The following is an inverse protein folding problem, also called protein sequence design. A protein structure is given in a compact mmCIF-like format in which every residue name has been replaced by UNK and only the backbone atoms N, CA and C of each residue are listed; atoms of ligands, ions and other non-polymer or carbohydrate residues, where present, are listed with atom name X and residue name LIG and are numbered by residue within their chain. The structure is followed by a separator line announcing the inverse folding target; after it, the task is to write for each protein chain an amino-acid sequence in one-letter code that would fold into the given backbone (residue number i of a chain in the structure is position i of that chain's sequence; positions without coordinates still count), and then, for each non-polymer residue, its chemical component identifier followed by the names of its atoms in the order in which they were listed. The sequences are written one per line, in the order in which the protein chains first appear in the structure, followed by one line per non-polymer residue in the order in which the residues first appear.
data_IF_085179261133
#
_entry.id   IF_085179261133
#
_cell.length_a   1.000
_cell.length_b   1.000
_cell.length_c   1.000
_cell.angle_alpha   90.00
_cell.angle_beta   90.00
_cell.angle_gamma   90.00
#
_symmetry.space_group_name_H-M   'P 1'
#
loop_
_entity.id
_entity.type
_entity.pdbx_description
1 polymer ?
#
# COMPACT_ATOMS: atom_id res chain seq x y z
N UNK A 1 -14.32 16.99 18.20
CA UNK A 1 -13.77 18.02 17.62
C UNK A 1 -12.52 17.45 16.94
N UNK A 2 -11.84 17.23 16.50
CA UNK A 2 -11.06 17.25 15.65
C UNK A 2 -9.83 18.46 16.03
N UNK A 3 -8.59 18.16 16.73
CA UNK A 3 -7.50 19.07 17.18
C UNK A 3 -6.65 19.02 16.39
N UNK A 4 -6.03 20.21 16.19
CA UNK A 4 -5.30 21.32 15.12
C UNK A 4 -3.50 20.32 15.83
N UNK A 5 -2.75 19.70 15.43
CA UNK A 5 -1.79 19.77 15.77
C UNK A 5 -0.79 19.32 14.92
N UNK A 6 0.35 19.90 15.04
CA UNK A 6 1.29 20.34 13.41
C UNK A 6 1.70 19.06 13.53
N UNK A 7 2.31 18.32 14.36
CA UNK A 7 2.78 16.94 14.67
C UNK A 7 1.92 15.26 13.64
N UNK A 8 0.93 15.97 13.59
CA UNK A 8 -0.33 14.82 12.81
C UNK A 8 -0.24 15.16 11.55
N UNK A 9 -0.27 16.54 10.98
CA UNK A 9 0.22 16.88 9.78
C UNK A 9 1.60 16.16 9.28
N UNK A 10 2.65 16.52 10.37
CA UNK A 10 4.19 15.95 9.66
C UNK A 10 4.03 14.42 9.21
N UNK A 11 3.09 13.83 10.18
CA UNK A 11 2.92 12.59 9.58
C UNK A 11 2.22 12.10 8.58
N UNK A 12 1.20 13.04 8.11
CA UNK A 12 0.54 12.73 6.81
C UNK A 12 1.51 13.34 5.38
N UNK A 13 2.74 14.56 5.73
CA UNK A 13 3.34 14.79 4.67
C UNK A 13 4.32 13.51 4.66
N UNK A 14 4.42 12.82 5.96
CA UNK A 14 5.60 11.54 5.55
C UNK A 14 5.11 10.50 4.92
N UNK A 15 3.67 10.56 5.17
CA UNK A 15 3.05 9.42 4.40
C UNK A 15 2.89 9.66 2.69
N UNK A 16 2.30 10.44 2.40
CA UNK A 16 2.69 10.86 1.03
C UNK A 16 3.79 10.66 0.23
N UNK A 17 4.75 11.19 1.18
CA UNK A 17 6.26 10.66 0.66
C UNK A 17 6.16 9.71 0.79
N UNK A 18 5.79 8.54 1.96
CA UNK A 18 6.41 7.44 1.37
C UNK A 18 5.43 6.60 -0.02
N UNK A 19 4.04 7.05 -0.07
CA UNK A 19 3.82 6.61 -1.43
C UNK A 19 4.46 7.02 -2.41
N UNK A 20 4.90 8.75 -2.61
CA UNK A 20 5.70 9.04 -3.97
C UNK A 20 6.84 7.84 -4.15
N UNK A 21 7.36 7.87 -2.94
CA UNK A 21 8.58 6.73 -2.96
C UNK A 21 8.86 5.29 -3.25
N UNK A 22 7.93 5.12 -2.78
CA UNK A 22 7.46 3.23 -2.98
C UNK A 22 6.99 3.42 -4.96
N UNK A 23 5.86 4.12 -5.04
CA UNK A 23 6.19 4.24 -6.72
C UNK A 23 6.36 4.65 -7.40
N UNK A 24 7.69 5.66 -7.34
CA UNK A 24 8.65 5.63 -8.36
C UNK A 24 9.48 4.28 -8.45
N UNK A 25 9.79 3.67 -7.19
CA UNK A 25 11.06 2.79 -6.77
C UNK A 25 10.59 1.72 -7.53
N UNK A 26 8.93 1.58 -7.48
CA UNK A 26 8.37 0.21 -8.71
C UNK A 26 8.41 0.33 -9.96
N UNK A 27 7.91 1.96 -10.54
CA UNK A 27 8.46 1.93 -12.12
C UNK A 27 9.41 2.40 -13.12
N UNK A 28 10.67 2.56 -11.47
CA UNK A 28 12.14 2.93 -12.10
C UNK A 28 12.75 1.07 -12.09
N UNK A 29 11.97 0.43 -11.52
CA UNK A 29 12.61 -0.75 -11.24
C UNK A 29 11.88 -2.17 -12.52
N UNK A 30 10.79 -1.85 -13.12
CA UNK A 30 9.87 -2.08 -13.71
C UNK A 30 9.53 -1.74 -15.04
N UNK A 31 10.25 -0.45 -15.20
CA UNK A 31 9.83 0.17 -16.75
C UNK A 31 10.55 -0.50 -18.15
N UNK A 32 11.54 -1.33 -17.89
CA UNK A 32 12.06 -2.16 -19.18
C UNK A 32 11.47 -3.34 -19.06
N UNK A 33 10.48 -3.88 -18.44
CA UNK A 33 10.42 -5.39 -17.61
C UNK A 33 8.49 -5.58 -18.26
N UNK A 34 8.37 -6.71 -18.67
CA UNK A 34 6.61 -6.92 -18.81
C UNK A 34 6.60 -7.56 -18.04
N UNK A 35 5.33 -6.96 -17.04
CA UNK A 35 4.65 -6.81 -15.80
C UNK A 35 3.42 -8.19 -15.93
N UNK A 36 3.70 -8.78 -17.06
CA UNK A 36 2.88 -9.72 -17.28
C UNK A 36 1.26 -9.22 -18.04
N UNK A 37 1.88 -8.09 -18.84
CA UNK A 37 0.61 -7.65 -19.80
C UNK A 37 0.21 -8.15 -21.12
N UNK A 38 1.34 -8.92 -21.81
CA UNK A 38 1.63 -10.13 -22.98
C UNK A 38 1.26 -10.53 -22.95
N UNK A 39 0.70 -11.56 -21.49
CA UNK A 39 -0.42 -13.14 -21.54
C UNK A 39 0.79 -13.88 -21.61
N UNK A 40 1.92 -13.23 -20.84
CA UNK A 40 2.85 -14.48 -20.60
C UNK A 40 2.59 -15.36 -19.42
N UNK A 41 2.93 -16.69 -18.61
CA UNK A 41 2.62 -17.02 -17.48
C UNK A 41 3.20 -16.29 -16.51
N UNK A 42 2.60 -15.70 -15.37
CA UNK A 42 2.71 -15.37 -14.61
C UNK A 42 3.19 -16.53 -13.49
N UNK A 43 4.63 -16.91 -12.99
CA UNK A 43 5.26 -17.33 -12.08
C UNK A 43 5.44 -16.40 -10.50
N UNK A 44 4.68 -16.55 -9.76
CA UNK A 44 4.21 -15.83 -8.77
C UNK A 44 5.16 -16.14 -7.41
N UNK A 45 6.59 -15.75 -7.02
CA UNK A 45 7.45 -16.28 -5.98
C UNK A 45 5.88 -16.88 -4.31
N UNK A 46 6.59 -17.24 -4.07
CA UNK A 46 6.04 -17.07 -2.28
C UNK A 46 5.65 -15.66 -1.57
N UNK A 47 6.51 -14.33 -1.80
CA UNK A 47 6.19 -13.42 -1.08
C UNK A 47 5.18 -12.46 -2.00
N UNK A 48 4.99 -12.92 -3.30
CA UNK A 48 4.16 -12.13 -4.70
C UNK A 48 2.42 -12.93 -3.95
N UNK A 49 2.55 -14.03 -3.78
CA UNK A 49 1.43 -14.63 -3.04
C UNK A 49 1.22 -14.00 -2.34
N UNK A 50 1.96 -14.31 -0.82
CA UNK A 50 1.36 -13.73 0.24
C UNK A 50 1.08 -11.88 0.26
N UNK A 51 1.52 -11.38 -0.49
CA UNK A 51 1.46 -9.68 -0.85
C UNK A 51 0.23 -9.43 -1.22
N UNK A 52 -0.23 -10.35 -2.02
CA UNK A 52 -1.28 -10.29 -2.82
C UNK A 52 -2.35 -10.88 -1.55
N UNK A 53 -2.59 -11.55 -0.82
CA UNK A 53 -3.04 -12.27 -0.17
C UNK A 53 -3.44 -11.09 1.15
N UNK A 54 -2.20 -10.58 1.77
CA UNK A 54 -3.17 -9.68 2.30
C UNK A 54 -3.52 -8.03 1.69
N UNK A 55 -3.22 -7.96 0.13
CA UNK A 55 -3.75 -7.00 -0.46
C UNK A 55 -5.57 -7.05 -0.46
N UNK A 56 -5.61 -8.54 -0.77
CA UNK A 56 -6.66 -8.41 -0.58
C UNK A 56 -7.41 -8.58 0.95
N UNK A 57 -6.83 -8.78 1.80
CA UNK A 57 -7.05 -8.88 3.44
C UNK A 57 -7.65 -7.25 3.36
N UNK A 58 -7.06 -6.59 3.23
CA UNK A 58 -6.83 -5.25 3.11
C UNK A 58 -7.99 -4.34 2.44
N UNK A 59 -7.93 -4.88 1.20
CA UNK A 59 -9.01 -4.26 0.51
C UNK A 59 -10.62 -4.48 1.04
N UNK A 60 -10.51 -5.49 1.63
CA UNK A 60 -12.27 -6.03 2.31
C UNK A 60 -12.21 -5.08 3.69
N UNK A 61 -11.30 -5.42 4.45
CA UNK A 61 -11.76 -4.15 5.53
C UNK A 61 -12.08 -2.61 4.88
N UNK A 62 -10.74 -2.33 3.94
CA UNK A 62 -11.20 -0.70 3.90
C UNK A 62 -12.83 -0.94 3.60
N UNK A 63 -13.11 -1.63 2.76
CA UNK A 63 -14.47 -1.02 2.25
C UNK A 63 -15.54 -1.36 2.99
N UNK A 64 -15.34 -2.38 4.41
CA UNK A 64 -15.88 -2.68 5.15
C UNK A 64 -15.99 -1.15 6.07
N UNK A 65 -15.22 -0.42 6.59
CA UNK A 65 -14.81 0.66 7.08
C UNK A 65 -15.60 1.88 6.14
N UNK A 66 -14.79 1.84 4.95
CA UNK A 66 -15.97 2.57 4.05
C UNK A 66 -17.51 3.00 4.52
N UNK A 67 -17.83 1.63 3.92
CA UNK A 67 -19.06 1.35 4.22
C UNK A 67 -19.94 1.44 5.51
N UNK A 68 -19.26 2.10 6.79
CA UNK A 68 -19.63 2.28 7.62
C UNK A 68 -18.97 3.50 7.99
N UNK A 69 -18.29 4.58 7.33
CA UNK A 69 -18.05 5.82 7.18
C UNK A 69 -17.21 5.71 8.27
N UNK A 70 -16.63 5.08 8.61
CA UNK A 70 -15.17 5.21 10.11
C UNK A 70 -14.25 5.51 8.71
N UNK A 71 -14.19 6.52 8.01
CA UNK A 71 -12.81 6.59 7.59
C UNK A 71 -11.38 7.30 8.34
N UNK A 72 -12.03 7.17 9.81
CA UNK A 72 -10.43 6.80 10.44
C UNK A 72 -10.07 5.87 10.45
N UNK A 73 -10.68 4.63 10.62
CA UNK A 73 -10.09 3.35 10.32
C UNK A 73 -10.29 2.56 9.00
N UNK A 74 -10.33 3.24 8.04
CA UNK A 74 -10.09 2.95 6.58
C UNK A 74 -8.47 4.30 6.53
N UNK A 75 -8.44 4.92 6.89
CA UNK A 75 -7.01 5.41 6.86
C UNK A 75 -6.00 5.31 7.30
N UNK A 76 -6.10 4.67 8.74
CA UNK A 76 -5.29 3.58 9.25
C UNK A 76 -4.65 2.06 8.39
N UNK A 77 -5.87 1.51 8.18
CA UNK A 77 -5.85 0.61 7.15
C UNK A 77 -5.30 0.92 6.22
N UNK A 78 -4.78 1.69 5.14
CA UNK A 78 -4.18 1.83 3.89
C UNK A 78 -2.84 2.19 5.04
N UNK A 79 -2.67 2.78 5.99
CA UNK A 79 -1.10 3.32 6.50
C UNK A 79 -0.46 2.16 6.46
N UNK A 80 -1.41 1.35 7.42
CA UNK A 80 -0.60 0.16 7.75
C UNK A 80 -0.26 -0.39 6.81
N UNK A 81 -1.01 -1.44 5.84
CA UNK A 81 -0.71 -2.06 4.17
C UNK A 81 0.49 -1.57 3.76
N UNK A 82 -0.04 0.09 3.24
CA UNK A 82 1.55 0.54 2.51
C UNK A 82 2.73 0.36 3.20
N UNK A 83 2.80 0.79 4.42
CA UNK A 83 3.78 1.02 5.05
C UNK A 83 4.67 -0.61 5.31
N UNK A 84 3.71 -1.14 6.18
CA UNK A 84 3.79 -1.99 6.89
C UNK A 84 4.28 -3.25 6.31
N UNK A 85 3.44 -3.26 5.65
CA UNK A 85 3.04 -5.22 4.57
C UNK A 85 4.30 -4.66 3.40
N UNK A 86 3.51 -3.72 2.89
CA UNK A 86 4.23 -3.70 1.00
C UNK A 86 5.49 -2.63 1.22
N UNK A 87 6.04 -1.34 2.34
CA UNK A 87 6.95 -0.94 1.92
C UNK A 87 8.57 -1.97 2.71
N UNK A 88 7.69 -1.80 3.75
CA UNK A 88 9.10 -2.76 4.94
C UNK A 88 9.44 -3.97 4.65
N UNK A 89 7.77 -4.84 3.95
CA UNK A 89 8.59 -6.03 3.82
C UNK A 89 8.59 -6.51 2.22
N UNK A 90 7.46 -6.42 1.78
CA UNK A 90 7.62 -7.04 -0.07
C UNK A 90 8.77 -5.89 -0.61
N UNK A 91 9.19 -4.59 -0.55
CA UNK A 91 9.50 -4.09 -1.19
C UNK A 91 11.04 -3.94 -1.36
N UNK A 92 11.10 -5.06 -0.44
CA UNK A 92 12.74 -5.22 0.68
C UNK A 92 12.87 -6.75 0.25
N UNK A 93 12.27 -7.75 -0.21
CA UNK A 93 12.48 -8.67 -0.56
C UNK A 93 13.19 -9.20 -2.02
#
# INVERSE_FOLDING_TARGET
DINWDMKRLEGYRNFCNKLWNASRFVLMNTEAHDCGFNGGEKVLSLADRWILAEFNRTVKAYREALDTYRFDLAANILYEFTWNQFCDWYLEL
#
